data_IF_830433598345
#
_entry.id   IF_830433598345
#
_cell.length_a   1.000
_cell.length_b   1.000
_cell.length_c   1.000
_cell.angle_alpha   90.00
_cell.angle_beta   90.00
_cell.angle_gamma   90.00
#
_symmetry.space_group_name_H-M   'P 1'
#
loop_
_entity.id
_entity.type
_entity.pdbx_description
1 polymer ?
#
# COMPACT_ATOMS: atom_id res chain seq x y z
N UNK A 1 0.41 -17.93 8.04
CA UNK A 1 -0.30 -16.32 8.21
C UNK A 1 0.45 -16.22 9.62
N UNK A 2 0.94 -15.00 9.53
CA UNK A 2 1.14 -14.71 11.22
C UNK A 2 0.34 -13.91 11.18
N UNK A 3 -0.11 -13.57 12.51
CA UNK A 3 -0.73 -12.58 13.43
C UNK A 3 -0.04 -11.98 14.90
N UNK A 4 -0.25 -10.84 14.99
CA UNK A 4 0.54 -10.38 15.55
C UNK A 4 -0.90 -9.41 16.53
N UNK A 5 -0.57 -9.81 17.54
CA UNK A 5 -2.05 -8.89 18.52
C UNK A 5 -0.63 -8.16 19.88
N UNK A 6 -1.56 -7.34 20.09
CA UNK A 6 -0.88 -6.20 21.01
C UNK A 6 0.66 -5.87 20.59
N UNK A 7 1.05 -5.87 19.51
CA UNK A 7 2.29 -5.53 18.98
C UNK A 7 2.91 -3.85 19.20
N UNK A 8 3.79 -3.57 19.12
CA UNK A 8 4.58 -2.44 19.70
C UNK A 8 4.68 -2.32 18.45
N UNK A 9 5.11 -0.85 18.13
CA UNK A 9 4.92 -0.01 16.41
C UNK A 9 5.79 -0.56 15.80
N UNK A 10 7.33 -0.78 16.16
CA UNK A 10 8.19 -1.30 15.25
C UNK A 10 7.92 -2.84 14.68
N UNK A 11 7.07 -3.45 15.51
CA UNK A 11 6.56 -4.49 15.12
C UNK A 11 5.68 -4.47 13.59
N UNK A 12 4.98 -3.37 13.84
CA UNK A 12 3.65 -3.26 13.16
C UNK A 12 4.14 -2.66 11.83
N UNK A 13 5.02 -1.87 12.08
CA UNK A 13 5.81 -1.03 11.20
C UNK A 13 6.84 -2.63 10.28
N UNK A 14 7.44 -2.88 10.67
CA UNK A 14 7.69 -4.38 10.15
C UNK A 14 6.96 -4.90 9.25
N UNK A 15 5.75 -5.76 9.81
CA UNK A 15 4.65 -6.52 9.11
C UNK A 15 4.08 -6.02 8.05
N UNK A 16 3.78 -4.68 8.26
CA UNK A 16 3.29 -3.85 7.31
C UNK A 16 4.06 -2.99 5.93
N UNK A 17 5.48 -2.95 6.62
CA UNK A 17 6.26 -2.48 5.41
C UNK A 17 6.59 -4.02 4.47
N UNK A 18 6.97 -5.43 5.14
CA UNK A 18 6.56 -6.06 4.37
C UNK A 18 5.32 -6.57 3.36
N UNK A 19 4.18 -6.45 4.01
CA UNK A 19 3.36 -6.90 3.39
C UNK A 19 3.40 -5.56 1.99
N UNK A 20 3.29 -3.91 1.83
CA UNK A 20 3.38 -3.34 1.11
C UNK A 20 4.43 -3.56 -0.06
N UNK A 21 5.21 -3.75 0.30
CA UNK A 21 6.30 -4.38 -1.00
C UNK A 21 6.50 -5.84 -1.64
N UNK A 22 5.29 -6.73 -1.22
CA UNK A 22 4.87 -7.80 -1.56
C UNK A 22 3.84 -7.71 -2.21
N UNK A 23 3.19 -6.49 -1.72
CA UNK A 23 1.84 -6.29 -2.56
C UNK A 23 0.73 -7.04 -1.84
N UNK A 24 0.66 -7.51 -0.65
CA UNK A 24 -0.21 -8.69 -0.08
C UNK A 24 -0.97 -7.46 0.81
N UNK A 25 -2.18 -8.39 0.71
CA UNK A 25 -3.83 -7.69 1.59
C UNK A 25 -3.19 -7.78 3.49
N UNK A 26 -3.89 -7.32 4.15
CA UNK A 26 -3.33 -7.42 5.34
C UNK A 26 -4.95 -7.29 6.06
N UNK A 27 -5.23 -7.50 7.33
CA UNK A 27 -6.10 -7.65 7.88
C UNK A 27 -5.78 -7.02 9.28
N UNK A 28 -6.63 -5.76 9.77
CA UNK A 28 -6.18 -5.58 10.65
C UNK A 28 -7.13 -5.19 11.69
N UNK A 29 -7.04 -4.71 13.17
CA UNK A 29 -8.08 -4.11 13.94
C UNK A 29 -7.05 -2.87 14.14
N UNK A 30 -8.10 -1.31 13.87
CA UNK A 30 -7.56 -0.57 14.57
C UNK A 30 -8.51 -0.05 15.59
N UNK A 31 -7.11 0.90 16.54
CA UNK A 31 -7.84 1.40 17.96
C UNK A 31 -8.50 0.31 18.76
N UNK A 32 -9.44 0.76 19.66
CA UNK A 32 -10.26 -0.17 20.43
C UNK A 32 -11.38 -1.04 19.43
N UNK A 33 -11.49 -1.22 18.48
CA UNK A 33 -12.52 -1.60 17.19
C UNK A 33 -12.13 -3.19 17.66
N UNK A 34 -13.08 -4.25 17.65
CA UNK A 34 -12.89 -5.28 17.54
C UNK A 34 -13.11 -5.67 16.20
N UNK A 35 -13.59 -4.93 15.16
CA UNK A 35 -13.85 -5.33 13.96
C UNK A 35 -12.72 -5.07 12.96
N UNK A 36 -13.00 -6.44 12.21
CA UNK A 36 -11.55 -6.52 11.26
C UNK A 36 -11.55 -5.77 9.85
N UNK A 37 -10.76 -5.05 9.65
CA UNK A 37 -10.99 -4.47 8.25
C UNK A 37 -9.60 -4.78 7.34
N UNK A 38 -10.13 -5.46 6.08
CA UNK A 38 -8.98 -5.88 5.41
C UNK A 38 -8.72 -4.64 3.90
N UNK A 39 -7.48 -4.35 4.17
CA UNK A 39 -6.44 -3.41 3.27
C UNK A 39 -5.94 -3.76 2.37
N UNK A 40 -5.50 -3.33 1.17
CA UNK A 40 -4.70 -3.77 0.38
C UNK A 40 -3.71 -2.33 0.74
N UNK A 41 -2.40 -2.30 1.53
CA UNK A 41 -1.37 -0.88 1.72
C UNK A 41 -0.80 -1.11 0.93
N UNK A 42 -0.75 0.35 0.37
CA UNK A 42 0.11 1.36 -0.73
C UNK A 42 1.24 1.50 -0.23
N UNK A 43 1.08 2.67 0.46
CA UNK A 43 2.31 3.20 0.94
C UNK A 43 2.40 3.55 2.41
N UNK A 44 3.92 3.40 2.84
CA UNK A 44 3.90 3.89 4.49
C UNK A 44 4.65 5.03 4.14
N UNK A 45 4.54 6.33 5.20
CA UNK A 45 5.64 7.54 5.03
C UNK A 45 4.79 8.09 6.38
N UNK A 46 5.56 9.03 6.69
CA UNK A 46 5.41 9.88 7.50
C UNK A 46 5.06 11.57 7.61
N UNK A 47 4.03 11.62 8.08
CA UNK A 47 3.69 13.07 7.83
C UNK A 47 3.49 14.60 8.44
N UNK A 48 2.82 15.27 8.34
CA UNK A 48 3.85 16.35 9.03
C UNK A 48 4.02 16.61 10.47
N UNK A 49 3.73 15.73 11.31
CA UNK A 49 3.21 15.54 12.95
C UNK A 49 5.00 14.30 13.50
N UNK A 50 5.37 13.95 12.24
CA UNK A 50 6.62 12.87 12.43
C UNK A 50 5.54 11.36 12.85
N UNK A 51 4.50 11.38 12.60
CA UNK A 51 3.40 10.15 12.71
C UNK A 51 3.41 9.39 11.22
N UNK A 52 4.09 7.94 11.57
CA UNK A 52 3.73 6.65 10.60
C UNK A 52 2.40 6.72 10.06
N UNK A 53 2.22 6.63 8.54
CA UNK A 53 0.68 6.24 8.50
C UNK A 53 0.81 5.35 7.57
N UNK A 54 -0.02 4.74 6.89
CA UNK A 54 -0.14 3.41 5.74
C UNK A 54 -1.25 4.26 4.86
N UNK A 55 -1.39 4.29 3.90
CA UNK A 55 -2.20 4.57 3.13
C UNK A 55 -3.18 3.28 2.27
N UNK A 56 -4.28 3.24 2.78
CA UNK A 56 -4.86 1.69 2.35
C UNK A 56 -5.79 1.49 1.56
N UNK A 57 -6.17 0.55 0.93
CA UNK A 57 -7.78 0.61 0.29
C UNK A 57 -8.10 -0.40 0.82
N UNK A 58 -9.24 -0.14 1.38
CA UNK A 58 -10.14 -1.21 2.40
C UNK A 58 -11.38 -1.73 1.75
N UNK A 59 -11.16 -2.89 1.53
CA UNK A 59 -11.93 -3.43 0.10
C UNK A 59 -13.00 -4.07 1.09
N UNK A 60 -12.85 -4.28 2.57
CA UNK A 60 -13.71 -5.29 3.09
C UNK A 60 -13.94 -4.73 4.71
N UNK A 61 -14.66 -5.02 5.41
CA UNK A 61 -14.86 -4.81 6.59
C UNK A 61 -15.25 -3.31 7.20
N UNK A 62 -15.00 -3.58 8.43
CA UNK A 62 -15.69 -2.01 9.02
C UNK A 62 -15.14 -0.80 8.78
N UNK A 63 -16.58 -0.22 9.00
CA UNK A 63 -16.25 1.48 8.93
C UNK A 63 -17.21 2.33 9.75
N UNK A 64 -16.48 2.92 10.39
CA UNK A 64 -16.43 3.78 11.73
C UNK A 64 -17.65 5.15 11.59
N UNK A 65 -17.80 5.30 9.88
CA UNK A 65 -18.39 6.18 9.41
C UNK A 65 -19.48 5.36 8.57
N UNK A 66 -19.83 4.41 8.57
CA UNK A 66 -20.60 3.61 7.56
C UNK A 66 -20.65 3.54 6.27
N UNK A 67 -19.15 4.09 5.82
CA UNK A 67 -19.23 4.28 4.19
C UNK A 67 -19.09 3.03 3.83
N UNK A 68 -19.60 3.04 2.57
CA UNK A 68 -19.55 1.16 2.01
C UNK A 68 -18.46 1.38 0.96
N UNK A 69 -17.49 -0.05 1.28
CA UNK A 69 -16.14 -0.01 0.77
C UNK A 69 -16.79 -0.59 -0.74
N UNK A 70 -15.00 -0.29 -1.65
CA UNK A 70 -14.06 0.12 -1.38
C UNK A 70 -13.43 1.72 -1.40
N UNK A 71 -12.93 2.07 -0.27
CA UNK A 71 -12.33 3.32 0.49
C UNK A 71 -11.15 3.65 0.29
N UNK A 72 -10.59 4.61 0.17
CA UNK A 72 -8.84 5.31 0.29
C UNK A 72 -9.56 4.97 1.44
N UNK A 73 -8.36 5.27 2.77
CA UNK A 73 -8.30 5.63 3.97
C UNK A 73 -6.42 5.76 4.61
N UNK A 74 -5.90 6.63 4.75
CA UNK A 74 -4.96 6.65 6.12
C UNK A 74 -5.39 5.77 7.47
N UNK A 75 -3.91 5.11 7.67
CA UNK A 75 -4.41 4.72 9.06
C UNK A 75 -2.95 5.29 9.55
N UNK A 76 -3.21 5.21 11.05
CA UNK A 76 -1.59 5.76 11.82
C UNK A 76 -1.21 4.00 12.22
N UNK A 77 -0.08 4.06 11.97
CA UNK A 77 0.70 2.38 12.30
C UNK A 77 0.25 2.46 13.83
N UNK A 78 0.36 3.82 14.86
CA UNK A 78 0.38 3.20 16.25
C UNK A 78 -0.88 3.04 16.71
N UNK A 79 -1.88 3.00 16.08
CA UNK A 79 -3.22 2.64 16.30
C UNK A 79 -3.80 1.70 15.94
N UNK A 80 -2.95 0.82 14.95
CA UNK A 80 -3.48 -0.63 14.68
C UNK A 80 -2.65 -1.42 15.46
N UNK A 81 -3.95 -2.54 16.12
CA UNK A 81 -3.69 -3.27 17.50
C UNK A 81 -3.83 -4.42 17.29
N UNK A 82 -3.86 -5.18 16.11
CA UNK A 82 -3.85 -6.50 15.82
C UNK A 82 -3.45 -6.34 13.87
N UNK A 83 -2.32 -7.08 13.52
CA UNK A 83 -2.66 -7.49 12.27
C UNK A 83 -2.24 -8.85 11.67
N UNK A 84 -2.97 -9.45 10.52
CA UNK A 84 -2.10 -10.28 10.13
C UNK A 84 -2.42 -9.94 8.41
N UNK A 85 -1.05 -10.48 7.87
CA UNK A 85 -0.87 -10.63 6.29
C UNK A 85 -1.71 -12.06 5.85
N UNK A 86 -2.94 -11.52 4.72
CA UNK A 86 -3.22 -12.42 3.96
C UNK A 86 -2.59 -13.03 2.68
N UNK A 87 -2.98 -14.19 1.90
CA UNK A 87 -2.60 -14.75 1.15
C UNK A 87 -3.19 -13.91 -0.11
N UNK A 88 -4.15 -13.55 -0.20
CA UNK A 88 -4.39 -12.02 -1.62
C UNK A 88 -3.29 -11.47 -1.60
N UNK A 89 -2.84 -10.94 -2.87
CA UNK A 89 -2.24 -10.13 -3.33
C UNK A 89 -3.23 -8.92 -4.72
N UNK A 90 -2.58 -7.97 -4.64
CA UNK A 90 -2.71 -6.70 -5.21
C UNK A 90 -1.96 -5.63 -5.98
N UNK A 91 -2.71 -5.72 -7.07
CA UNK A 91 -1.83 -4.39 -7.82
C UNK A 91 -2.33 -3.13 -7.78
N UNK A 92 -1.18 -2.18 -7.58
CA UNK A 92 -1.52 -1.12 -6.73
C UNK A 92 -2.40 -0.44 -7.78
N UNK A 93 -4.12 0.50 -6.98
CA UNK A 93 -4.98 0.26 -7.67
C UNK A 93 -4.85 2.01 -8.42
N UNK A 94 -4.12 1.87 -9.05
CA UNK A 94 -3.95 3.11 -10.04
C UNK A 94 -5.06 3.81 -10.87
N UNK A 95 -6.11 3.04 -10.95
CA UNK A 95 -7.34 3.38 -11.29
C UNK A 95 -8.39 3.81 -10.70
N UNK A 96 -7.79 3.57 -9.49
CA UNK A 96 -8.75 4.41 -8.28
C UNK A 96 -7.89 5.64 -7.67
N UNK A 97 -6.91 6.03 -8.33
CA UNK A 97 -6.20 7.24 -8.06
C UNK A 97 -5.16 7.18 -7.37
N UNK A 98 -4.55 5.96 -6.76
CA UNK A 98 -3.07 5.80 -6.52
C UNK A 98 -1.77 6.54 -7.38
N UNK A 99 -1.01 7.60 -7.10
CA UNK A 99 -0.11 7.73 -7.73
C UNK A 99 0.99 7.64 -6.66
N UNK A 100 2.20 7.50 -7.30
CA UNK A 100 3.38 7.26 -6.24
C UNK A 100 4.31 8.56 -6.23
N UNK A 101 3.23 9.56 -7.08
CA UNK A 101 3.85 10.98 -7.40
C UNK A 101 3.42 11.91 -6.29
N UNK A 102 2.88 11.10 -5.92
CA UNK A 102 2.50 12.41 -4.58
C UNK A 102 3.47 13.16 -3.62
N UNK A 103 3.08 14.10 -3.57
CA UNK A 103 3.73 15.27 -2.58
C UNK A 103 4.01 14.23 -1.39
N UNK A 104 2.72 14.05 -0.66
CA UNK A 104 3.41 13.44 0.81
C UNK A 104 3.86 12.17 0.62
N UNK A 105 4.23 11.47 -0.53
CA UNK A 105 5.79 10.36 -0.29
C UNK A 105 7.00 11.19 -1.30
N UNK A 106 6.92 12.12 -1.45
CA UNK A 106 8.34 12.47 -1.70
C UNK A 106 9.54 12.41 -0.10
N UNK A 107 9.46 13.10 0.27
CA UNK A 107 10.27 13.37 1.63
C UNK A 107 10.48 12.47 2.66
N UNK A 108 9.39 11.52 3.00
CA UNK A 108 9.51 10.71 4.18
C UNK A 108 8.70 9.33 3.45
N UNK A 109 9.24 8.83 2.78
CA UNK A 109 8.45 7.44 2.51
C UNK A 109 9.27 6.41 3.05
N UNK A 110 8.48 5.31 3.98
CA UNK A 110 8.83 4.17 3.88
C UNK A 110 9.30 2.58 3.06
N UNK A 111 7.80 2.86 2.34
CA UNK A 111 7.69 1.97 1.23
C UNK A 111 6.45 2.48 0.74
N UNK A 112 6.84 2.00 -0.83
CA UNK A 112 5.84 1.63 -1.12
C UNK A 112 5.20 0.70 -2.36
N UNK A 113 4.18 0.42 -2.36
CA UNK A 113 3.95 -0.62 -3.46
C UNK A 113 4.31 -0.35 -4.92
N UNK A 114 4.92 -1.00 -5.52
CA UNK A 114 5.34 -1.30 -7.18
C UNK A 114 4.37 -2.25 -7.81
N UNK A 115 4.15 -1.79 -9.28
CA UNK A 115 3.32 -2.51 -9.88
C UNK A 115 4.43 -3.85 -10.48
N UNK A 116 3.66 -5.00 -10.36
CA UNK A 116 4.90 -5.95 -11.10
C UNK A 116 4.70 -5.78 -12.64
N UNK A 117 4.30 -5.26 -13.12
CA UNK A 117 4.48 -5.24 -14.93
C UNK A 117 5.37 -4.16 -14.78
N UNK A 118 6.67 -4.24 -14.91
CA UNK A 118 7.81 -3.19 -14.91
C UNK A 118 7.43 -2.18 -16.66
N UNK A 119 7.48 -3.76 -17.29
CA UNK A 119 7.28 -3.04 -18.93
C UNK A 119 6.41 -2.38 -19.49
N UNK A 120 5.35 -1.96 -18.95
CA UNK A 120 4.32 -1.22 -18.74
C UNK A 120 4.91 0.15 -17.96
N UNK A 121 5.29 0.20 -17.78
CA UNK A 121 6.41 1.55 -16.78
C UNK A 121 6.99 2.54 -17.89
N UNK A 122 7.18 2.17 -18.56
CA UNK A 122 8.62 2.62 -19.36
C UNK A 122 8.36 2.71 -20.85
N UNK A 123 8.55 2.70 -20.85
CA UNK A 123 8.07 2.11 -22.20
C UNK A 123 9.57 2.60 -22.40
N UNK A 124 9.71 2.19 -22.25
CA UNK A 124 10.54 1.71 -22.61
C UNK A 124 11.10 1.26 -23.39
N UNK A 125 11.16 1.81 -23.71
CA UNK A 125 12.43 1.71 -23.72
C UNK A 125 12.53 1.98 -24.50
N UNK A 126 12.74 1.67 -24.87
CA UNK A 126 13.36 1.70 -25.30
C UNK A 126 13.71 2.37 -25.56
N UNK A 127 14.12 1.78 -25.99
CA UNK A 127 14.65 2.18 -26.17
C UNK A 127 15.24 1.63 -26.70
N UNK A 128 15.21 1.95 -26.80
CA UNK A 128 15.57 0.67 -26.68
C UNK A 128 15.47 0.44 -27.08
N UNK A 129 15.09 1.08 -27.78
CA UNK A 129 14.89 0.29 -28.00
C UNK A 129 15.76 -0.09 -29.26
N UNK A 130 15.32 0.11 -29.17
CA UNK A 130 15.38 -0.10 -29.68
C UNK A 130 15.23 0.08 -30.88
N UNK A 131 15.53 0.10 -31.46
CA UNK A 131 15.20 -0.11 -31.61
C UNK A 131 14.64 -0.21 -32.38
N UNK A 132 14.05 -0.27 -32.28
CA UNK A 132 13.85 -0.08 -32.27
C UNK A 132 13.52 0.01 -32.20
N UNK A 133 12.89 0.44 -32.95
CA UNK A 133 12.26 0.58 -32.21
C UNK A 133 12.29 0.14 -32.84
N UNK A 134 11.89 -0.08 -33.82
CA UNK A 134 11.50 0.31 -33.76
C UNK A 134 10.92 0.89 -34.58
N UNK A 135 10.98 0.50 -34.34
CA UNK A 135 10.83 0.96 -33.89
C UNK A 135 11.08 0.93 -33.92
N UNK A 136 10.50 1.50 -35.12
CA UNK A 136 9.66 1.46 -34.07
C UNK A 136 9.34 1.61 -33.63
N UNK A 137 9.37 1.50 -34.12
CA UNK A 137 9.31 1.52 -33.01
C UNK A 137 9.88 2.33 -33.12
N UNK A 138 9.89 2.75 -32.80
CA UNK A 138 10.48 2.70 -32.11
C UNK A 138 10.05 3.50 -31.88
N UNK A 139 10.20 3.75 -32.61
CA UNK A 139 10.01 3.14 -31.90
C UNK A 139 10.46 3.96 -31.45
#
# INVERSE_FOLDING_TARGET
MTVTKNAMLPNILQVMTKAVKERRCVAIRYHDQRQIRVLEPHAIYTDGHGELIVDGFQTRGHSSSGRPTPFWRPFRLKKITAISVLKEVFEPRTAEGFSAERLKYQNHLVAIAESRRPGLAFPIPPADMGPFLPEGLRR
#
